data_IF_937515763069
#
_entry.id   IF_937515763069
#
_cell.length_a   1.000
_cell.length_b   1.000
_cell.length_c   1.000
_cell.angle_alpha   90.00
_cell.angle_beta   90.00
_cell.angle_gamma   90.00
#
_symmetry.space_group_name_H-M   'P 1'
#
loop_
_entity.id
_entity.type
_entity.pdbx_description
1 polymer ?
#
# COMPACT_ATOMS: atom_id res chain seq x y z
N UNK A 1 -11.63 7.34 13.02
CA UNK A 1 -12.62 5.85 13.00
C UNK A 1 -11.95 4.69 12.07
N UNK A 2 -11.99 3.96 12.82
CA UNK A 2 -11.60 2.45 12.39
C UNK A 2 -11.88 1.35 13.62
N UNK A 3 -12.31 0.25 13.47
CA UNK A 3 -12.24 -1.19 14.16
C UNK A 3 -10.79 -1.54 13.45
N UNK A 4 -9.58 -1.28 14.31
CA UNK A 4 -8.16 -1.17 14.44
C UNK A 4 -7.95 -2.52 14.94
N UNK A 5 -9.10 -3.39 16.34
CA UNK A 5 -8.93 -4.65 16.17
C UNK A 5 -9.34 -5.50 15.31
N UNK A 6 -10.63 -5.70 15.26
CA UNK A 6 -11.25 -6.33 14.38
C UNK A 6 -10.60 -6.34 12.98
N UNK A 7 -9.96 -5.34 12.61
CA UNK A 7 -8.88 -5.02 10.76
C UNK A 7 -7.69 -6.53 11.47
N UNK A 8 -6.92 -6.02 12.25
CA UNK A 8 -6.00 -6.85 13.30
C UNK A 8 -6.62 -8.89 13.21
N UNK A 9 -7.71 -8.95 13.95
CA UNK A 9 -8.05 -10.15 14.46
C UNK A 9 -8.88 -11.07 13.04
N UNK A 10 -9.02 -10.24 11.95
CA UNK A 10 -9.41 -10.63 11.11
C UNK A 10 -8.42 -11.07 9.74
N UNK A 11 -7.30 -10.10 9.72
CA UNK A 11 -5.89 -10.24 9.64
C UNK A 11 -5.23 -11.53 10.24
N UNK A 12 -5.22 -11.97 11.31
CA UNK A 12 -4.81 -13.28 11.72
C UNK A 12 -5.35 -14.38 11.41
N UNK A 13 -7.26 -14.07 11.57
CA UNK A 13 -8.12 -15.45 11.01
C UNK A 13 -7.12 -15.36 9.63
N UNK A 14 -7.10 -14.89 8.64
CA UNK A 14 -6.97 -15.10 7.44
C UNK A 14 -5.66 -16.12 7.27
N UNK A 15 -4.74 -15.44 7.99
CA UNK A 15 -3.60 -16.41 8.45
C UNK A 15 -3.62 -17.58 8.69
N UNK A 16 -4.33 -17.60 9.82
CA UNK A 16 -4.18 -18.77 10.23
C UNK A 16 -5.10 -20.20 9.11
N UNK A 17 -6.35 -19.61 8.39
CA UNK A 17 -6.72 -20.01 7.42
C UNK A 17 -6.31 -20.57 6.30
N UNK A 18 -5.08 -19.67 5.71
CA UNK A 18 -3.85 -19.80 4.90
C UNK A 18 -3.46 -20.92 5.22
N UNK A 19 -2.73 -21.45 6.36
CA UNK A 19 -2.17 -22.48 6.74
C UNK A 19 -2.97 -24.02 6.37
N UNK A 20 -4.63 -23.79 5.78
CA UNK A 20 -4.84 -25.00 5.65
C UNK A 20 -5.13 -25.18 4.28
N UNK A 21 -4.73 -24.24 3.58
CA UNK A 21 -5.20 -24.26 2.02
C UNK A 21 -3.85 -25.18 1.58
N UNK A 22 -4.60 -26.23 0.22
CA UNK A 22 -3.58 -26.58 -0.46
C UNK A 22 -2.85 -25.72 -1.00
N UNK A 23 -1.39 -26.31 -1.12
CA UNK A 23 0.07 -25.99 -2.80
C UNK A 23 -0.80 -25.43 -3.67
N UNK A 24 -1.62 -26.37 -4.18
CA UNK A 24 -2.33 -25.43 -5.87
C UNK A 24 -2.81 -24.13 -5.37
N UNK A 25 -3.60 -23.50 -4.07
CA UNK A 25 -3.79 -22.55 -4.35
C UNK A 25 -3.21 -21.42 -3.79
N UNK A 26 -1.89 -21.89 -2.63
CA UNK A 26 -1.13 -21.20 -2.01
C UNK A 26 0.08 -20.75 -2.86
N UNK A 27 0.64 -21.75 -3.86
CA UNK A 27 2.00 -21.88 -4.53
C UNK A 27 1.39 -20.79 -6.03
N UNK A 28 0.12 -20.96 -6.22
CA UNK A 28 0.53 -19.88 -7.59
C UNK A 28 0.31 -18.48 -7.69
N UNK A 29 1.59 -18.42 -7.57
CA UNK A 29 2.03 -16.15 -7.39
C UNK A 29 1.56 -15.57 -9.18
N UNK A 30 0.98 -16.41 -9.66
CA UNK A 30 0.68 -15.66 -10.95
C UNK A 30 -0.92 -15.75 -11.39
N UNK A 31 -1.44 -16.42 -10.76
CA UNK A 31 -3.37 -16.93 -11.20
C UNK A 31 -3.94 -15.54 -10.18
N UNK A 32 -4.94 -15.03 -10.72
CA UNK A 32 -5.69 -14.33 -10.04
C UNK A 32 -7.00 -15.02 -8.70
N UNK A 33 -7.12 -16.39 -9.09
CA UNK A 33 -7.89 -17.03 -8.65
C UNK A 33 -7.35 -17.75 -7.23
N UNK A 34 -5.79 -17.72 -7.17
CA UNK A 34 -4.81 -18.22 -6.26
C UNK A 34 -5.08 -17.36 -5.20
N UNK A 35 -5.14 -17.80 -4.09
CA UNK A 35 -4.09 -16.64 -2.43
C UNK A 35 -2.99 -17.09 -2.16
N UNK A 36 -2.07 -16.78 -2.97
CA UNK A 36 -0.56 -16.37 -2.68
C UNK A 36 -0.39 -15.89 -1.24
N UNK A 37 1.05 -16.51 -1.13
CA UNK A 37 1.54 -16.13 0.67
C UNK A 37 1.99 -14.50 0.73
N UNK A 38 2.10 -13.76 -1.30
CA UNK A 38 2.04 -12.56 -1.61
C UNK A 38 1.12 -11.96 -1.83
N UNK A 39 -0.46 -11.99 -1.41
CA UNK A 39 -1.45 -11.53 -1.00
C UNK A 39 -1.57 -11.47 0.57
N UNK A 40 -1.28 -12.59 1.26
CA UNK A 40 -1.37 -12.63 2.62
C UNK A 40 -0.69 -11.45 3.28
N UNK A 41 0.98 -11.14 2.83
CA UNK A 41 1.68 -10.40 2.92
C UNK A 41 1.31 -9.14 2.57
N UNK A 42 0.81 -9.01 1.48
CA UNK A 42 -0.13 -7.33 1.07
C UNK A 42 -0.71 -7.23 2.32
N UNK A 43 -1.89 -8.01 2.17
CA UNK A 43 -2.95 -7.59 3.40
C UNK A 43 -2.93 -7.05 4.79
N UNK A 44 -1.38 -7.58 4.90
CA UNK A 44 -0.65 -7.39 6.56
C UNK A 44 -0.01 -6.49 6.70
N UNK A 45 0.61 -6.13 5.45
CA UNK A 45 1.20 -4.63 4.85
C UNK A 45 0.64 -3.79 5.16
N UNK A 46 -0.78 -3.67 4.75
CA UNK A 46 -1.72 -2.56 4.98
C UNK A 46 -2.94 -2.44 6.05
N UNK A 47 -2.86 -4.02 6.78
CA UNK A 47 -3.54 -3.33 8.25
C UNK A 47 -2.80 -3.24 8.81
N UNK A 48 -1.21 -3.98 9.11
CA UNK A 48 -0.35 -2.67 9.88
C UNK A 48 0.22 -1.43 9.95
N UNK A 49 -0.10 -1.33 8.28
CA UNK A 49 -0.34 0.77 8.19
C UNK A 49 -1.23 1.32 8.49
N UNK A 50 -2.22 0.79 8.47
CA UNK A 50 -4.09 1.51 8.30
C UNK A 50 -4.04 1.76 9.85
N UNK A 51 -3.65 0.72 10.57
CA UNK A 51 -3.76 0.83 12.22
C UNK A 51 -2.34 1.44 13.13
N UNK A 52 -1.25 2.02 11.82
CA UNK A 52 -0.44 2.24 13.03
C UNK A 52 0.23 1.87 13.38
N UNK A 53 0.51 0.16 13.41
CA UNK A 53 0.96 -1.00 13.86
C UNK A 53 2.87 -0.59 13.83
N UNK A 54 3.62 -1.09 15.26
CA UNK A 54 4.83 -1.03 15.14
C UNK A 54 5.53 -1.95 13.84
N UNK A 55 4.45 -3.15 13.50
CA UNK A 55 5.18 -3.96 12.71
C UNK A 55 4.64 -3.70 11.49
N UNK A 56 4.10 -2.65 10.85
CA UNK A 56 4.33 -1.66 9.81
C UNK A 56 5.32 -2.05 8.76
N UNK A 57 6.60 -1.39 9.19
CA UNK A 57 7.64 -1.53 8.74
C UNK A 57 8.19 -3.02 7.86
N UNK A 58 8.38 -3.95 9.22
CA UNK A 58 8.57 -5.40 8.60
C UNK A 58 7.68 -6.00 8.18
N UNK A 59 6.12 -5.55 7.97
CA UNK A 59 5.34 -6.02 7.12
C UNK A 59 5.81 -5.78 6.04
N UNK A 60 5.62 -4.51 5.41
CA UNK A 60 5.99 -3.96 4.16
C UNK A 60 7.13 -4.76 3.32
N UNK A 61 8.19 -4.73 4.39
CA UNK A 61 9.28 -5.54 3.68
C UNK A 61 9.03 -6.70 3.18
N UNK A 62 8.27 -7.53 3.88
CA UNK A 62 8.19 -8.77 3.90
C UNK A 62 7.31 -8.90 2.37
N UNK A 63 6.07 -8.20 2.28
CA UNK A 63 5.48 -8.21 1.77
C UNK A 63 6.41 -8.14 -0.06
N UNK A 64 6.90 -6.52 0.04
CA UNK A 64 8.26 -6.23 -1.20
C UNK A 64 9.25 -7.60 -1.51
N UNK A 65 9.56 -8.70 -0.97
CA UNK A 65 10.49 -9.27 -0.85
C UNK A 65 9.65 -10.58 -1.18
N UNK A 66 8.13 -10.73 -1.08
CA UNK A 66 7.64 -12.08 -1.62
C UNK A 66 6.91 -11.80 -2.81
N UNK A 67 7.01 -10.63 -3.74
CA UNK A 67 6.66 -10.49 -4.96
C UNK A 67 7.27 -10.81 -5.87
N UNK A 68 7.47 -11.74 -7.08
CA UNK A 68 8.46 -11.80 -8.16
C UNK A 68 8.25 -10.96 -9.00
N UNK A 69 9.37 -10.61 -9.93
CA UNK A 69 9.85 -9.53 -10.75
C UNK A 69 8.52 -9.35 -11.62
N UNK A 70 8.10 -8.37 -12.31
CA UNK A 70 7.10 -7.53 -13.06
C UNK A 70 5.96 -7.65 -12.18
N UNK A 71 5.72 -7.90 -10.88
CA UNK A 71 4.50 -7.21 -10.35
C UNK A 71 5.00 -5.90 -9.83
N UNK A 72 4.79 -5.01 -10.78
CA UNK A 72 5.15 -3.56 -10.35
C UNK A 72 4.11 -2.84 -9.74
N UNK A 73 2.67 -3.23 -9.94
CA UNK A 73 1.40 -2.42 -9.72
C UNK A 73 1.30 -3.12 -8.15
N UNK A 74 1.88 -3.69 -7.54
CA UNK A 74 1.69 -4.39 -6.06
C UNK A 74 2.55 -4.32 -5.73
N UNK A 75 3.65 -4.09 -5.99
CA UNK A 75 4.65 -3.32 -5.33
C UNK A 75 4.93 -2.20 -4.87
N UNK A 76 4.51 -1.62 -6.16
CA UNK A 76 3.95 0.02 -5.92
C UNK A 76 3.18 0.16 -4.91
N UNK A 77 1.96 -0.34 -4.80
CA UNK A 77 1.01 -0.53 -3.26
C UNK A 77 1.55 -0.42 -2.28
N UNK A 78 2.65 -1.34 -1.97
CA UNK A 78 3.56 -1.95 -0.53
C UNK A 78 4.48 -0.76 -0.56
N UNK A 79 5.11 0.55 -1.77
CA UNK A 79 6.10 1.68 -1.50
C UNK A 79 4.97 2.97 -1.03
N UNK A 80 3.57 2.53 -1.49
CA UNK A 80 2.69 3.34 -0.77
C UNK A 80 2.16 3.61 0.61
N UNK A 81 2.18 2.01 1.13
CA UNK A 81 1.90 1.79 2.09
C UNK A 81 3.66 2.60 3.58
N UNK A 82 4.49 2.20 2.71
CA UNK A 82 5.34 2.78 3.41
C UNK A 82 5.52 4.23 3.43
N UNK A 83 5.41 4.67 2.16
CA UNK A 83 5.05 6.47 2.26
C UNK A 83 3.80 6.77 3.19
N UNK A 84 3.25 5.86 3.84
CA UNK A 84 2.02 6.53 4.72
C UNK A 84 2.69 6.30 5.71
N UNK A 85 3.22 4.98 6.55
CA UNK A 85 3.71 5.31 7.19
C UNK A 85 4.88 6.16 7.78
N UNK A 86 5.47 6.60 6.61
CA UNK A 86 6.30 7.94 6.87
C UNK A 86 5.71 8.94 7.17
N UNK A 87 4.74 9.40 6.28
CA UNK A 87 3.52 10.56 6.53
C UNK A 87 3.24 10.87 7.74
N UNK A 88 2.66 9.39 8.33
CA UNK A 88 2.15 9.30 9.92
C UNK A 88 3.48 9.74 10.96
N UNK A 89 4.10 9.18 10.58
CA UNK A 89 5.56 9.37 11.98
C UNK A 89 6.06 11.01 11.99
N UNK A 90 5.49 11.69 10.79
CA UNK A 90 6.21 13.24 10.77
C UNK A 90 6.85 13.19 9.96
N UNK A 91 7.36 12.66 8.99
CA UNK A 91 8.22 12.68 7.44
C UNK A 91 7.19 12.68 6.94
N UNK A 92 6.68 14.16 6.62
CA UNK A 92 5.33 14.51 5.78
C UNK A 92 6.02 14.64 3.84
N UNK A 93 7.16 15.26 4.42
CA UNK A 93 7.69 16.19 2.96
C UNK A 93 8.49 14.40 1.79
N UNK A 94 9.31 13.91 2.85
CA UNK A 94 10.01 12.85 2.41
C UNK A 94 8.60 11.44 1.79
N UNK A 95 7.78 11.48 2.84
CA UNK A 95 6.82 10.59 2.15
C UNK A 95 5.96 10.92 1.14
N UNK A 96 5.56 11.86 0.87
CA UNK A 96 5.02 12.45 -0.19
C UNK A 96 6.14 12.29 -1.31
N UNK A 97 6.96 12.85 -1.32
CA UNK A 97 8.11 12.89 -2.88
C UNK A 97 8.36 11.37 -2.82
N UNK A 98 8.30 10.84 -2.01
CA UNK A 98 8.35 8.92 -2.38
C UNK A 98 7.02 8.37 -3.09
N UNK A 99 6.15 8.50 -2.39
CA UNK A 99 4.68 8.25 -3.47
C UNK A 99 4.58 8.72 -4.81
N UNK A 100 5.02 10.33 -5.02
CA UNK A 100 5.23 10.72 -5.83
C UNK A 100 6.16 9.96 -6.95
N UNK A 101 7.16 9.76 -6.67
CA UNK A 101 8.41 8.69 -7.33
C UNK A 101 7.61 7.35 -7.40
N UNK A 102 7.33 7.19 -6.53
CA UNK A 102 6.61 5.69 -7.11
C UNK A 102 5.44 5.37 -7.68
N UNK A 103 4.74 6.30 -8.19
CA UNK A 103 3.89 6.78 -8.94
C UNK A 103 4.25 7.38 -10.62
N UNK A 104 5.52 8.14 -10.45
CA UNK A 104 5.97 8.30 -11.78
C UNK A 104 7.16 6.97 -12.26
N UNK A 105 7.39 6.09 -11.92
CA UNK A 105 8.10 5.04 -12.16
C UNK A 105 7.00 3.85 -12.31
N UNK A 106 5.89 4.24 -12.22
CA UNK A 106 5.18 3.56 -12.56
C UNK A 106 4.32 4.02 -14.25
N UNK A 107 4.79 2.81 -15.06
CA UNK A 107 4.65 3.51 -16.17
C UNK A 107 2.72 3.47 -16.73
N UNK A 108 1.85 4.53 -17.01
CA UNK A 108 1.02 4.75 -17.69
C UNK A 108 -0.12 3.42 -17.43
N UNK A 109 0.21 2.31 -17.86
CA UNK A 109 -0.59 0.99 -17.93
C UNK A 109 -0.87 0.50 -16.69
N UNK A 110 -0.20 1.25 -15.95
CA UNK A 110 0.22 0.33 -14.30
C UNK A 110 -0.71 1.00 -13.64
N UNK A 111 -0.62 2.22 -13.74
CA UNK A 111 -1.78 3.45 -13.28
C UNK A 111 -3.15 2.57 -13.17
N UNK A 112 -3.87 2.04 -11.99
CA UNK A 112 -4.64 1.78 -12.24
C UNK A 112 -5.90 2.17 -10.38
N UNK A 113 -7.17 2.27 -10.96
CA UNK A 113 -7.54 3.42 -9.44
C UNK A 113 -7.78 2.28 -8.17
N UNK A 114 -6.84 0.84 -7.93
CA UNK A 114 -6.27 0.32 -6.77
C UNK A 114 -5.37 1.42 -6.47
N UNK A 115 -4.09 1.42 -6.99
CA UNK A 115 -2.77 2.18 -6.58
C UNK A 115 -2.77 3.52 -6.44
N UNK A 116 -4.32 4.48 -7.48
CA UNK A 116 -4.48 5.31 -7.50
C UNK A 116 -5.32 5.98 -5.59
N UNK A 117 -6.05 4.80 -5.29
CA UNK A 117 -6.96 4.62 -4.22
C UNK A 117 -5.56 4.79 -2.74
N UNK A 118 -4.45 4.44 -2.68
CA UNK A 118 -3.48 4.00 -1.92
C UNK A 118 -3.00 4.93 -2.09
N UNK A 119 -2.78 5.49 -3.17
CA UNK A 119 -1.87 7.29 -3.24
C UNK A 119 -2.35 7.94 -2.35
N UNK A 120 -3.77 8.41 -2.77
CA UNK A 120 -4.64 9.17 -1.98
C UNK A 120 -4.68 9.10 -0.51
N UNK A 121 -4.85 7.95 -0.28
CA UNK A 121 -4.21 7.42 1.68
C UNK A 121 -3.09 7.71 1.81
N UNK A 122 -2.12 8.34 1.28
CA UNK A 122 -0.88 8.97 1.63
C UNK A 122 -1.42 10.07 2.37
N UNK A 123 -1.79 11.21 1.72
CA UNK A 123 -2.14 12.93 1.83
C UNK A 123 -2.28 12.76 2.77
N UNK A 124 -4.08 11.38 3.27
CA UNK A 124 -4.67 11.95 4.81
C UNK A 124 -3.93 11.17 5.69
N UNK A 125 -2.87 10.66 6.05
CA UNK A 125 -2.01 9.99 6.37
C UNK A 125 -1.51 11.03 7.52
N UNK A 126 -1.30 12.50 7.14
CA UNK A 126 -0.75 13.33 7.71
C UNK A 126 -1.10 14.19 9.25
N UNK A 127 -0.30 14.02 10.04
CA UNK A 127 -0.40 14.22 11.21
C UNK A 127 -1.03 15.63 11.63
N UNK A 128 -2.31 15.83 12.20
CA UNK A 128 -3.11 17.44 12.63
C UNK A 128 -2.42 18.71 12.78
N UNK A 129 -2.10 19.19 11.88
CA UNK A 129 -0.84 20.69 12.88
C UNK A 129 0.21 20.67 12.35
N UNK A 130 0.35 19.57 11.57
CA UNK A 130 1.99 19.71 10.45
C UNK A 130 1.81 20.87 9.58
N UNK A 131 2.78 22.04 8.94
CA UNK A 131 2.76 22.95 8.43
C UNK A 131 3.37 22.08 6.92
N UNK A 132 2.59 21.66 6.84
CA UNK A 132 3.04 21.07 5.02
C UNK A 132 1.44 21.06 4.03
N UNK A 133 0.67 21.87 4.30
CA UNK A 133 -0.31 22.63 3.85
C UNK A 133 0.04 22.51 2.13
N UNK A 134 1.17 23.00 1.85
CA UNK A 134 1.69 23.17 0.26
C UNK A 134 2.08 22.21 -0.01
N UNK A 135 2.99 21.25 0.15
CA UNK A 135 3.41 20.08 -0.10
C UNK A 135 2.31 18.95 -0.28
N UNK A 136 1.05 18.86 0.82
CA UNK A 136 -0.11 18.18 0.50
C UNK A 136 -1.27 18.72 -0.49
N UNK A 137 -0.83 19.91 -0.65
CA UNK A 137 -1.90 20.53 -1.78
C UNK A 137 -1.05 19.95 -3.60
N UNK A 138 0.42 20.24 -3.60
CA UNK A 138 0.76 20.09 -4.79
C UNK A 138 0.64 18.38 -5.37
N UNK A 139 0.99 18.05 -4.06
CA UNK A 139 0.96 16.15 -4.13
C UNK A 139 -0.14 15.49 -4.37
N UNK A 140 -1.33 16.07 -3.80
CA UNK A 140 -2.68 16.04 -4.47
C UNK A 140 -3.24 16.64 -5.98
N UNK A 141 -2.35 17.75 -6.31
CA UNK A 141 -2.96 17.71 -8.00
C UNK A 141 -2.03 16.79 -8.59
N UNK A 142 -1.44 16.68 -8.47
CA UNK A 142 -0.20 15.23 -9.44
C UNK A 142 -1.08 14.46 -9.22
N UNK A 143 -1.75 13.46 -8.27
CA UNK A 143 -2.79 12.74 -8.07
C UNK A 143 -3.64 12.86 -9.10
N UNK A 144 -4.17 14.18 -9.35
CA UNK A 144 -5.51 14.14 -9.80
C UNK A 144 -4.94 14.66 -11.77
N UNK A 145 -4.19 14.92 -12.21
CA UNK A 145 -3.43 14.98 -13.84
C UNK A 145 -3.07 13.55 -13.75
N UNK A 146 -2.40 12.69 -12.88
CA UNK A 146 -2.09 11.38 -12.78
C UNK A 146 -3.41 10.44 -12.87
N UNK A 147 -4.68 10.60 -12.81
CA UNK A 147 -5.56 10.24 -12.67
C UNK A 147 -6.29 10.51 -14.00
N UNK A 148 -6.44 11.32 -14.15
CA UNK A 148 -6.82 12.39 -15.47
C UNK A 148 -6.32 11.68 -16.83
N UNK A 149 -5.20 10.85 -16.72
CA UNK A 149 -4.39 10.36 -17.73
C UNK A 149 -4.82 8.56 -17.59
N UNK A 150 -5.29 8.19 -17.12
CA UNK A 150 -6.16 7.12 -17.12
C UNK A 150 -7.78 6.75 -17.92
N UNK A 151 -8.13 8.19 -17.79
CA UNK A 151 -9.67 8.28 -18.35
C UNK A 151 -9.33 8.25 -19.73
N UNK A 152 -8.48 7.66 -20.65
CA UNK A 152 -7.70 8.48 -22.07
C UNK A 152 -7.45 7.24 -22.43
#
# INVERSE_FOLDING_TARGET
>A
MGDHAGARDSMERQADVFTTLPDTVTRNKMSAEGWSESRLLHTRSLVQTMTGNPAAASAQQEALDSYPPGRTRQKAQIRLHQATSAVRDGSVDDGLQNAASTLEGLGPENITRFVLHVAYGVADAAPAGHNAQSAIAEYREHLALTAAKEDK
#
